data_IF_806231543859
#
_entry.id   IF_806231543859
#
_cell.length_a   1.000
_cell.length_b   1.000
_cell.length_c   1.000
_cell.angle_alpha   90.00
_cell.angle_beta   90.00
_cell.angle_gamma   90.00
#
_symmetry.space_group_name_H-M   'P 1'
#
loop_
_entity.id
_entity.type
_entity.pdbx_description
1 polymer ?
#
# COMPACT_ATOMS: atom_id res chain seq x y z
N UNK A 1 24.36 15.61 34.35
CA UNK A 1 23.91 16.14 33.01
C UNK A 1 23.04 15.22 32.50
N UNK A 2 21.77 14.36 32.65
CA UNK A 2 20.72 13.64 32.88
C UNK A 2 19.93 13.73 31.20
N UNK A 3 20.33 12.45 30.45
CA UNK A 3 19.64 12.18 29.32
C UNK A 3 18.49 11.73 29.96
N UNK A 4 17.33 12.57 29.21
CA UNK A 4 15.90 12.31 29.18
C UNK A 4 15.68 11.53 27.97
N UNK A 5 15.61 10.13 28.48
CA UNK A 5 15.34 9.54 26.82
C UNK A 5 14.14 9.29 26.89
N UNK A 6 12.91 10.32 26.12
CA UNK A 6 11.83 10.09 25.95
C UNK A 6 11.03 8.38 25.63
N UNK A 7 10.65 8.06 26.11
CA UNK A 7 9.73 6.40 25.64
C UNK A 7 8.94 6.31 24.68
N UNK A 8 8.95 6.38 23.74
CA UNK A 8 8.18 6.41 22.60
C UNK A 8 6.63 5.16 23.25
N UNK A 9 5.71 5.99 23.61
CA UNK A 9 4.60 4.90 23.60
C UNK A 9 3.94 4.46 22.96
N UNK A 10 3.52 3.09 22.74
CA UNK A 10 3.23 2.29 21.71
C UNK A 10 2.02 2.92 21.44
N UNK A 11 1.46 3.89 20.65
CA UNK A 11 0.13 3.88 20.30
C UNK A 11 -0.27 3.57 19.39
N UNK A 12 -1.03 2.55 20.17
CA UNK A 12 -2.26 1.65 19.41
C UNK A 12 -3.36 2.85 19.19
N UNK A 13 -4.51 2.81 17.68
CA UNK A 13 -5.04 3.49 17.72
C UNK A 13 -6.17 3.53 18.75
N UNK A 14 -6.14 4.58 19.46
CA UNK A 14 -6.85 4.59 20.64
C UNK A 14 -8.11 5.20 20.54
N UNK A 15 -9.45 4.88 20.73
CA UNK A 15 -10.75 6.14 20.29
C UNK A 15 -10.83 6.86 21.54
N UNK A 16 -9.77 8.02 20.69
CA UNK A 16 -10.56 9.46 21.99
C UNK A 16 -11.48 10.34 20.76
N UNK A 17 -12.27 10.24 21.78
CA UNK A 17 -13.83 10.70 21.43
C UNK A 17 -13.70 11.96 20.41
N UNK A 18 -13.42 12.28 19.39
CA UNK A 18 -13.36 13.36 18.77
C UNK A 18 -14.68 13.84 18.01
N UNK A 19 -14.93 14.45 18.44
CA UNK A 19 -16.54 14.95 18.19
C UNK A 19 -15.94 16.23 17.41
N UNK A 20 -15.87 16.01 16.23
CA UNK A 20 -14.81 16.78 15.00
C UNK A 20 -16.55 17.84 14.29
N UNK A 21 -16.74 18.67 13.81
CA UNK A 21 -17.80 18.66 12.79
C UNK A 21 -18.03 18.23 12.03
N UNK A 22 -19.46 18.13 11.39
CA UNK A 22 -19.94 17.12 10.08
C UNK A 22 -19.40 17.80 9.52
N UNK A 23 -18.83 17.14 8.17
CA UNK A 23 -17.77 17.53 7.14
C UNK A 23 -18.96 17.42 5.99
N UNK A 24 -19.47 18.32 5.29
CA UNK A 24 -20.48 18.14 4.34
C UNK A 24 -19.58 18.02 3.77
N UNK A 25 -20.37 16.71 2.68
CA UNK A 25 -20.37 16.24 0.77
C UNK A 25 -19.23 17.37 0.76
N UNK A 26 -18.11 17.03 0.41
CA UNK A 26 -17.41 17.77 -0.48
C UNK A 26 -17.34 16.27 -1.93
N UNK A 27 -18.55 16.51 -2.92
CA UNK A 27 -18.29 15.74 -4.06
C UNK A 27 -17.44 16.44 -4.68
N UNK A 28 -15.93 16.06 -4.71
CA UNK A 28 -14.69 16.10 -5.29
C UNK A 28 -14.92 15.31 -6.74
N UNK A 29 -15.42 15.52 -7.80
CA UNK A 29 -15.63 14.42 -8.87
C UNK A 29 -13.60 14.97 -9.60
N UNK A 30 -13.22 14.53 -8.89
CA UNK A 30 -11.75 13.87 -9.49
C UNK A 30 -11.63 13.20 -10.95
N UNK A 31 -11.79 14.46 -12.07
CA UNK A 31 -11.57 13.99 -13.08
C UNK A 31 -10.30 13.38 -13.48
N UNK A 32 -10.20 11.56 -13.80
CA UNK A 32 -9.32 11.15 -13.90
C UNK A 32 -8.67 11.16 -15.40
N UNK A 33 -8.09 12.59 -15.68
CA UNK A 33 -7.62 12.12 -17.00
C UNK A 33 -6.50 11.27 -17.24
N UNK A 34 -7.10 10.63 -17.87
CA UNK A 34 -5.95 8.92 -18.15
C UNK A 34 -4.91 9.47 -18.99
N UNK A 35 -4.22 10.07 -18.57
CA UNK A 35 -2.73 10.23 -19.01
C UNK A 35 -2.26 9.10 -18.51
N UNK A 36 -1.59 7.77 -19.82
CA UNK A 36 -1.26 7.01 -19.78
C UNK A 36 0.56 7.12 -19.56
N UNK A 37 0.28 7.41 -18.40
CA UNK A 37 1.57 7.24 -17.48
C UNK A 37 2.41 5.95 -17.67
N UNK A 38 2.97 5.60 -18.50
CA UNK A 38 3.79 4.44 -19.29
C UNK A 38 4.63 4.33 -17.44
N UNK A 39 4.18 3.17 -16.78
CA UNK A 39 4.81 1.80 -15.80
C UNK A 39 5.82 1.93 -17.35
N UNK A 40 7.12 1.45 -16.44
CA UNK A 40 8.28 1.00 -17.25
C UNK A 40 8.39 -0.22 -18.02
N UNK A 41 7.32 -0.40 -18.62
CA UNK A 41 7.80 -2.00 -19.07
C UNK A 41 8.55 -1.71 -20.40
N UNK A 42 9.97 -2.74 -20.79
CA UNK A 42 10.23 -2.37 -21.24
C UNK A 42 10.36 -4.00 -22.18
N UNK A 43 9.70 -4.08 -23.43
CA UNK A 43 9.85 -5.55 -24.38
C UNK A 43 10.76 -5.72 -24.50
N UNK A 44 11.48 -7.18 -24.56
CA UNK A 44 12.46 -7.79 -25.12
C UNK A 44 13.21 -7.82 -23.89
N UNK A 45 13.55 -7.79 -22.61
CA UNK A 45 14.37 -8.58 -21.45
C UNK A 45 13.47 -9.29 -21.35
N UNK A 46 14.26 -10.73 -20.65
CA UNK A 46 14.25 -11.76 -20.46
C UNK A 46 13.21 -11.71 -19.31
N UNK A 47 12.30 -13.07 -18.99
CA UNK A 47 10.71 -13.32 -18.30
C UNK A 47 11.26 -13.32 -16.50
N UNK A 48 11.95 -13.07 -16.67
CA UNK A 48 12.32 -13.28 -15.13
C UNK A 48 12.22 -12.04 -13.84
N UNK A 49 10.78 -12.48 -13.41
CA UNK A 49 10.52 -11.54 -12.38
C UNK A 49 10.70 -9.59 -12.26
N UNK A 50 9.82 -8.83 -12.91
CA UNK A 50 10.08 -7.72 -13.41
C UNK A 50 8.68 -7.28 -12.11
N UNK A 51 9.59 -6.01 -11.19
CA UNK A 51 8.73 -5.61 -10.23
C UNK A 51 7.59 -4.74 -10.97
N UNK A 52 6.78 -4.85 -11.64
CA UNK A 52 5.28 -4.47 -12.70
C UNK A 52 4.75 -3.16 -12.01
N UNK A 53 5.05 -3.01 -10.35
CA UNK A 53 4.31 -1.69 -9.64
C UNK A 53 5.11 -0.89 -9.51
N UNK A 54 6.61 -1.01 -9.87
CA UNK A 54 8.07 -0.11 -9.85
C UNK A 54 7.43 1.59 -10.27
N UNK A 55 7.48 2.11 -9.56
CA UNK A 55 7.23 3.72 -10.15
C UNK A 55 5.65 3.98 -10.85
N UNK A 56 4.73 2.69 -10.33
CA UNK A 56 3.42 3.00 -11.33
C UNK A 56 2.68 4.43 -10.12
N UNK A 57 1.70 4.83 -10.49
CA UNK A 57 0.78 5.17 -10.12
C UNK A 57 0.39 4.50 -8.67
N UNK A 58 0.57 5.51 -7.31
CA UNK A 58 -0.35 4.42 -6.08
C UNK A 58 -1.10 5.39 -5.73
N UNK A 59 -1.86 4.94 -4.98
CA UNK A 59 -3.15 5.64 -4.12
C UNK A 59 -3.36 5.08 -2.59
N UNK A 60 -3.56 5.91 -1.47
CA UNK A 60 -4.04 5.76 -0.78
C UNK A 60 -5.48 6.17 0.10
N UNK A 61 -6.04 5.72 1.01
CA UNK A 61 -7.14 6.19 1.55
C UNK A 61 -6.89 7.46 2.41
N UNK A 62 -5.59 7.38 2.96
CA UNK A 62 -5.46 8.63 3.34
C UNK A 62 -4.06 8.88 3.94
N UNK A 63 -3.36 10.30 3.47
CA UNK A 63 -2.05 10.45 4.32
C UNK A 63 -1.68 10.81 6.09
N UNK A 64 -0.94 10.31 6.67
CA UNK A 64 -0.62 10.77 8.15
C UNK A 64 -0.38 12.15 8.14
N UNK A 65 -1.14 12.91 8.54
CA UNK A 65 -1.20 14.48 8.65
C UNK A 65 -0.14 15.52 9.33
N UNK A 66 0.73 14.75 9.94
CA UNK A 66 1.95 15.02 10.16
C UNK A 66 3.30 15.40 9.29
N UNK A 67 3.07 14.68 8.17
CA UNK A 67 4.06 14.50 7.06
C UNK A 67 3.31 14.86 5.86
N UNK A 68 3.58 15.63 4.90
CA UNK A 68 3.00 16.04 3.75
C UNK A 68 3.29 14.94 2.81
N UNK A 69 2.59 15.05 1.41
CA UNK A 69 2.71 13.89 0.64
C UNK A 69 4.16 13.35 0.45
N UNK A 70 4.68 14.57 0.04
CA UNK A 70 6.30 14.40 -0.41
C UNK A 70 6.97 13.56 0.62
N UNK A 71 6.62 13.25 2.13
CA UNK A 71 7.75 12.28 2.63
C UNK A 71 6.58 10.92 3.21
N UNK A 72 5.30 10.97 2.51
CA UNK A 72 4.58 10.08 2.87
C UNK A 72 3.16 9.71 1.85
N UNK A 73 3.27 10.03 0.84
CA UNK A 73 2.56 9.76 -0.19
C UNK A 73 2.75 8.27 -0.53
N UNK A 74 1.62 7.63 -1.44
CA UNK A 74 1.63 6.67 -1.69
C UNK A 74 2.47 6.08 -2.88
N UNK A 75 3.14 6.68 -3.39
CA UNK A 75 4.17 6.60 -4.45
C UNK A 75 5.42 6.32 -3.78
N UNK A 76 5.54 6.13 -2.09
CA UNK A 76 6.72 5.54 -1.52
C UNK A 76 6.90 3.96 -1.48
N UNK A 77 5.47 3.39 -1.83
CA UNK A 77 5.11 2.03 -1.26
C UNK A 77 5.88 1.13 -3.00
N UNK A 78 5.91 2.35 -3.86
CA UNK A 78 6.38 1.66 -5.59
C UNK A 78 7.69 2.44 -5.90
N UNK A 79 8.55 3.15 -4.88
CA UNK A 79 9.55 3.77 -5.43
C UNK A 79 10.85 2.49 -5.50
N UNK A 80 10.69 1.53 -4.78
CA UNK A 80 12.40 0.86 -5.04
C UNK A 80 13.16 0.67 -3.75
N UNK A 81 12.48 1.83 -2.86
CA UNK A 81 13.30 1.75 -1.71
C UNK A 81 12.31 1.05 -0.54
N UNK A 82 13.74 -0.46 -0.16
CA UNK A 82 13.41 -0.85 1.13
C UNK A 82 13.33 -0.37 2.43
N UNK A 83 13.75 0.91 2.73
CA UNK A 83 13.82 1.57 3.62
C UNK A 83 12.65 1.67 4.73
N UNK A 84 12.48 0.09 5.63
CA UNK A 84 11.34 0.80 6.69
C UNK A 84 11.81 1.44 7.44
N UNK A 85 12.75 2.11 8.46
CA UNK A 85 12.72 3.13 9.28
C UNK A 85 12.17 4.61 8.85
N UNK A 86 11.19 4.36 9.77
CA UNK A 86 10.29 6.16 10.11
C UNK A 86 11.08 7.26 9.10
N UNK A 87 12.08 7.52 9.76
CA UNK A 87 12.87 9.09 9.57
C UNK A 87 13.26 9.28 8.14
N UNK A 88 13.50 8.26 7.46
CA UNK A 88 14.21 7.98 6.28
C UNK A 88 13.34 8.12 5.12
N UNK A 89 11.85 8.46 5.66
CA UNK A 89 10.81 8.60 4.34
C UNK A 89 10.54 7.73 3.07
N UNK A 90 10.76 6.30 3.76
CA UNK A 90 10.03 5.92 2.68
C UNK A 90 9.17 4.71 3.00
N UNK A 91 8.12 5.57 2.76
CA UNK A 91 6.75 4.60 3.44
C UNK A 91 5.58 5.16 3.66
N UNK A 92 4.18 4.41 3.55
CA UNK A 92 2.97 5.15 2.92
C UNK A 92 2.02 4.91 4.18
N UNK A 93 2.31 5.94 5.70
CA UNK A 93 1.36 5.36 6.70
C UNK A 93 -0.16 6.56 6.45
N UNK A 94 -1.05 6.15 6.35
CA UNK A 94 -2.19 6.24 6.25
C UNK A 94 -2.69 6.67 7.81
N UNK A 95 -3.90 7.79 7.69
CA UNK A 95 -4.47 7.84 9.50
C UNK A 95 -5.11 6.55 9.99
N UNK A 96 -5.62 6.91 11.38
CA UNK A 96 -6.03 5.42 11.85
C UNK A 96 -7.50 5.51 11.27
N UNK A 97 -8.16 4.53 10.38
CA UNK A 97 -9.35 4.40 9.94
C UNK A 97 -9.67 3.33 10.11
N UNK A 98 -11.33 3.48 9.86
CA UNK A 98 -11.71 1.80 9.73
C UNK A 98 -11.76 1.32 8.13
N UNK A 99 -10.45 0.11 8.01
CA UNK A 99 -10.47 -0.32 6.45
C UNK A 99 -9.59 0.46 5.70
N UNK A 100 -8.18 0.87 6.27
CA UNK A 100 -7.28 1.56 6.25
C UNK A 100 -6.58 0.70 4.49
N UNK A 101 -6.48 1.19 3.79
CA UNK A 101 -6.01 0.61 2.33
C UNK A 101 -4.86 1.82 1.94
N UNK A 102 -4.20 0.83 0.75
CA UNK A 102 -3.64 1.63 -0.19
C UNK A 102 -2.99 0.56 -1.06
N UNK A 103 -2.99 0.96 -2.67
CA UNK A 103 -2.80 0.32 -3.62
C UNK A 103 -2.42 1.46 -4.93
N UNK A 104 -2.12 0.28 -6.26
CA UNK A 104 -1.30 1.00 -7.28
C UNK A 104 -2.04 0.12 -8.51
N UNK A 105 -2.06 1.18 -9.38
CA UNK A 105 -2.53 0.19 -10.97
C UNK A 105 -0.95 -0.32 -11.65
N UNK A 106 -1.13 -1.48 -12.50
CA UNK A 106 -0.43 -1.85 -13.49
C UNK A 106 -0.45 -1.66 -14.73
N UNK A 107 -1.60 -0.70 -14.90
CA UNK A 107 -1.69 0.12 -16.51
C UNK A 107 -2.27 -0.55 -16.98
N UNK A 108 -2.14 -1.74 -17.57
CA UNK A 108 -2.60 -2.78 -18.07
C UNK A 108 -2.94 -4.03 -17.73
N UNK A 109 -4.47 -5.06 -17.58
CA UNK A 109 -4.31 -6.49 -17.42
C UNK A 109 -2.96 -7.45 -16.86
N UNK A 110 -2.95 -7.89 -16.03
CA UNK A 110 -1.44 -8.10 -15.51
C UNK A 110 -2.20 -9.58 -14.99
N UNK A 111 -0.88 -10.73 -14.99
CA UNK A 111 -1.39 -12.07 -14.91
C UNK A 111 -0.01 -12.43 -13.35
N UNK A 112 -0.89 -11.80 -12.16
CA UNK A 112 0.15 -11.80 -10.93
C UNK A 112 0.18 -12.91 -10.58
N UNK A 113 1.90 -13.11 -10.63
CA UNK A 113 2.10 -13.99 -9.85
C UNK A 113 2.31 -14.27 -8.03
N UNK A 114 2.88 -13.01 -7.80
CA UNK A 114 3.39 -12.88 -6.73
C UNK A 114 3.16 -11.19 -5.86
N UNK A 115 2.99 -11.38 -5.11
CA UNK A 115 3.54 -9.50 -4.24
C UNK A 115 4.34 -9.96 -3.34
N UNK A 116 4.91 -8.92 -2.91
CA UNK A 116 5.91 -8.61 -2.12
C UNK A 116 5.47 -7.76 -1.05
N UNK A 117 5.25 -7.95 -0.03
CA UNK A 117 5.15 -6.26 1.08
C UNK A 117 6.06 -5.94 2.44
N UNK A 118 7.08 -5.03 1.58
CA UNK A 118 8.05 -5.10 2.71
C UNK A 118 6.91 -4.16 3.90
N UNK A 119 7.12 -4.57 5.45
CA UNK A 119 6.77 -4.13 6.80
C UNK A 119 8.07 -2.97 6.95
N UNK A 120 7.32 -2.13 8.16
CA UNK A 120 8.04 -1.00 9.04
C UNK A 120 8.87 -1.48 9.79
N UNK A 121 10.46 -1.18 10.22
CA UNK A 121 11.21 -1.26 10.89
C UNK A 121 11.77 -1.32 12.13
N UNK A 122 10.77 0.54 12.14
CA UNK A 122 11.80 0.49 13.47
C UNK A 122 10.35 0.82 14.83
N UNK A 123 9.32 0.68 14.18
CA UNK A 123 8.28 -0.21 15.11
C UNK A 123 7.09 -0.69 14.69
N UNK A 124 6.09 -0.92 15.64
CA UNK A 124 4.60 -1.08 15.21
C UNK A 124 4.65 -1.86 14.06
N UNK A 125 5.33 -3.08 13.50
CA UNK A 125 5.09 -4.10 12.68
C UNK A 125 3.90 -4.97 12.87
N UNK A 126 3.01 -5.07 13.91
CA UNK A 126 2.19 -5.60 14.67
C UNK A 126 0.95 -4.86 13.74
N UNK A 127 0.67 -4.04 13.07
CA UNK A 127 -0.35 -3.30 12.61
C UNK A 127 -0.56 -3.80 11.33
N UNK A 128 0.18 -4.44 10.63
CA UNK A 128 -0.38 -5.09 8.87
C UNK A 128 -0.20 -6.47 9.32
N UNK A 129 -0.95 -6.51 10.46
CA UNK A 129 -1.50 -8.05 10.93
C UNK A 129 -2.74 -8.79 10.01
N UNK A 130 -3.04 -9.34 9.59
CA UNK A 130 -4.01 -9.12 8.51
C UNK A 130 -4.97 -8.83 7.62
N UNK A 131 -3.41 -7.99 7.28
CA UNK A 131 -3.90 -7.11 5.76
C UNK A 131 -4.19 -7.90 4.77
N UNK A 132 -4.93 -7.58 4.09
CA UNK A 132 -5.74 -8.54 2.80
C UNK A 132 -4.81 -8.02 1.41
N UNK A 133 -4.46 -8.74 0.60
CA UNK A 133 -4.29 -8.32 -1.28
C UNK A 133 -5.09 -8.46 -1.77
N UNK A 134 -5.86 -8.05 -2.27
CA UNK A 134 -6.61 -7.77 -3.21
C UNK A 134 -6.17 -7.87 -4.56
N UNK A 135 -6.73 -8.29 -5.64
CA UNK A 135 -6.10 -8.30 -7.66
C UNK A 135 -6.98 -8.32 -8.16
N UNK A 136 -7.86 -7.38 -9.17
CA UNK A 136 -8.76 -6.97 -9.47
C UNK A 136 -8.50 -5.96 -11.01
N UNK A 137 -10.18 -5.86 -11.22
CA UNK A 137 -10.48 -4.59 -12.30
C UNK A 137 -11.18 -3.26 -11.56
N UNK A 138 -11.64 -3.40 -10.63
CA UNK A 138 -12.29 -2.67 -9.76
C UNK A 138 -12.00 -1.43 -9.59
N UNK A 139 -12.55 -0.51 -9.69
CA UNK A 139 -12.21 0.98 -9.49
C UNK A 139 -13.24 1.53 -8.33
N UNK A 140 -14.45 0.52 -8.18
CA UNK A 140 -15.36 0.77 -7.30
C UNK A 140 -14.85 0.41 -5.84
N UNK A 141 -15.50 1.35 -4.86
CA UNK A 141 -14.66 0.20 -3.74
C UNK A 141 -13.19 0.54 -3.11
N UNK A 142 -12.39 1.04 -4.29
CA UNK A 142 -10.89 0.54 -4.30
C UNK A 142 -10.52 -0.37 -4.62
N UNK A 143 -10.89 -1.62 -4.98
CA UNK A 143 -10.61 -2.98 -5.33
C UNK A 143 -11.18 -3.29 -4.49
N UNK A 144 -11.76 -3.06 -2.93
CA UNK A 144 -11.47 -3.98 -1.67
C UNK A 144 -12.43 -5.27 -1.61
N UNK A 145 -13.46 -5.12 -2.80
CA UNK A 145 -14.08 -6.18 -3.18
C UNK A 145 -13.71 -7.33 -4.22
N UNK A 146 -12.34 -6.63 -4.73
CA UNK A 146 -11.99 -7.93 -6.09
C UNK A 146 -11.07 -9.17 -5.08
N UNK A 147 -10.77 -9.98 -5.63
CA UNK A 147 -10.59 -11.60 -5.30
C UNK A 147 -9.55 -11.29 -4.47
N UNK A 148 -9.56 -11.80 -3.33
CA UNK A 148 -8.34 -11.82 -2.31
C UNK A 148 -7.43 -13.28 -2.83
N UNK A 149 -6.02 -12.66 -3.31
CA UNK A 149 -5.02 -13.04 -3.35
C UNK A 149 -4.20 -13.83 -2.16
N UNK A 150 -4.44 -13.20 -0.73
CA UNK A 150 -3.79 -13.72 0.45
C UNK A 150 -3.33 -12.26 1.34
N UNK A 151 -3.46 -13.14 2.57
CA UNK A 151 -3.28 -12.63 3.96
C UNK A 151 -1.93 -12.10 4.57
N UNK A 152 -1.84 -11.00 5.14
CA UNK A 152 0.12 -11.02 5.50
C UNK A 152 -0.04 -11.76 7.09
N UNK A 153 0.21 -12.36 7.52
CA UNK A 153 0.74 -12.71 8.77
C UNK A 153 1.52 -12.39 9.75
N UNK A 154 2.67 -12.36 8.87
CA UNK A 154 4.03 -12.10 9.64
C UNK A 154 4.15 -10.38 9.36
N UNK A 155 4.13 -10.38 11.09
CA UNK A 155 4.19 -8.90 11.66
C UNK A 155 5.76 -8.72 12.63
N UNK A 156 7.05 -9.65 11.96
CA UNK A 156 8.16 -9.31 12.42
C UNK A 156 8.08 -7.33 11.50
N UNK A 157 8.94 -6.95 12.88
CA UNK A 157 9.54 -5.28 12.07
C UNK A 157 10.72 -5.80 10.97
N UNK A 158 10.56 -4.89 10.06
CA UNK A 158 10.87 -4.94 8.87
C UNK A 158 10.92 -6.38 8.25
N UNK A 159 10.12 -7.62 7.83
CA UNK A 159 9.70 -8.25 7.36
C UNK A 159 9.31 -8.21 5.81
N UNK A 160 9.29 -9.12 5.36
CA UNK A 160 9.21 -9.18 3.88
C UNK A 160 8.34 -9.98 3.91
N UNK A 161 6.67 -10.03 3.58
CA UNK A 161 5.86 -11.50 3.11
C UNK A 161 5.73 -10.97 2.01
N UNK A 162 6.28 -12.30 1.02
CA UNK A 162 5.93 -12.75 0.05
C UNK A 162 4.73 -13.78 -0.69
N UNK A 163 3.91 -13.18 -0.86
CA UNK A 163 2.52 -13.52 -1.38
C UNK A 163 2.11 -14.43 -2.73
N UNK A 164 1.72 -15.66 -2.79
CA UNK A 164 1.86 -16.32 -4.10
C UNK A 164 0.22 -15.90 -4.83
N UNK A 165 -0.10 -15.66 -5.68
CA UNK A 165 -1.31 -14.77 -6.53
C UNK A 165 -1.85 -15.99 -7.55
N UNK A 166 -1.20 -16.70 -7.59
CA UNK A 166 -1.40 -17.91 -8.49
C UNK A 166 -1.32 -17.39 -9.82
N UNK A 167 -1.56 -16.71 -10.76
CA UNK A 167 -1.86 -15.73 -11.89
C UNK A 167 -2.75 -14.74 -11.54
N UNK A 168 -3.55 -14.66 -10.46
CA UNK A 168 -4.53 -13.87 -10.83
C UNK A 168 -4.52 -12.78 -11.73
N UNK A 169 -5.72 -12.55 -12.63
CA UNK A 169 -5.61 -11.26 -13.62
C UNK A 169 -6.17 -10.18 -12.91
N UNK A 170 -5.55 -9.09 -13.07
CA UNK A 170 -6.11 -7.86 -12.85
C UNK A 170 -5.22 -6.57 -13.18
N UNK A 171 -5.92 -5.40 -13.39
CA UNK A 171 -5.45 -3.97 -13.48
C UNK A 171 -4.91 -3.08 -12.01
N UNK A 172 -5.74 -3.58 -10.61
CA UNK A 172 -5.36 -3.35 -9.47
C UNK A 172 -4.50 -3.98 -8.33
N UNK A 173 -4.08 -4.05 -7.29
CA UNK A 173 -3.58 -4.31 -6.47
C UNK A 173 -3.85 -3.51 -5.23
N UNK A 174 -4.31 -4.40 -4.35
CA UNK A 174 -5.14 -3.11 -3.01
C UNK A 174 -4.50 -3.72 -2.57
N UNK A 175 -4.40 -3.29 -1.10
CA UNK A 175 -3.66 -4.17 0.28
C UNK A 175 -5.11 -3.07 1.17
N UNK A 176 -5.56 -3.57 2.22
CA UNK A 176 -6.45 -3.27 3.02
C UNK A 176 -6.36 -4.09 4.18
N UNK A 177 -6.54 -3.31 5.33
CA UNK A 177 -6.86 -3.94 6.87
C UNK A 177 -8.09 -4.19 7.40
N UNK A 178 -9.10 -5.01 7.20
CA UNK A 178 -10.16 -5.59 7.33
C UNK A 178 -10.86 -5.40 8.34
N UNK A 179 -11.83 -5.27 9.19
CA UNK A 179 -12.92 -5.11 10.54
C UNK A 179 -11.82 -4.42 11.59
N UNK A 180 -11.15 -3.71 11.37
CA UNK A 180 -10.41 -2.69 12.66
C UNK A 180 -10.19 -1.71 12.61
N UNK A 181 -9.82 -0.60 13.00
CA UNK A 181 -9.42 0.54 12.65
C UNK A 181 -8.03 0.42 13.34
N UNK A 182 -7.71 1.28 12.12
CA UNK A 182 -6.08 0.64 12.51
C UNK A 182 -5.37 1.97 11.47
N UNK A 183 -4.25 1.62 11.25
CA UNK A 183 -3.12 2.93 10.47
C UNK A 183 -2.18 1.52 9.60
N UNK A 184 -2.63 1.55 8.54
CA UNK A 184 -1.57 0.91 7.31
C UNK A 184 -0.62 1.29 6.97
N UNK A 185 0.46 0.81 6.79
CA UNK A 185 1.92 1.22 6.95
C UNK A 185 2.67 0.60 5.99
N UNK A 186 3.20 0.76 4.63
CA UNK A 186 3.67 -0.10 3.50
C UNK A 186 5.18 0.82 3.37
N UNK A 187 6.08 0.10 3.54
CA UNK A 187 7.59 0.43 2.95
C UNK A 187 7.76 0.28 1.48
N UNK A 188 7.61 -0.57 1.31
CA UNK A 188 7.25 -1.16 -0.17
C UNK A 188 6.67 -2.56 -0.94
N UNK A 189 5.85 -1.93 -1.93
CA UNK A 189 5.49 -3.12 -2.64
C UNK A 189 5.55 -3.32 -3.97
N UNK A 190 6.25 -4.72 -4.16
CA UNK A 190 6.81 -5.13 -5.22
C UNK A 190 5.52 -6.47 -5.56
N UNK A 191 5.41 -6.42 -7.20
CA UNK A 191 4.26 -7.00 -7.89
C UNK A 191 5.13 -7.71 -9.28
N UNK A 192 4.58 -8.90 -9.08
CA UNK A 192 5.81 -9.83 -10.02
C UNK A 192 4.38 -11.19 -10.52
N UNK A 193 4.90 -10.94 -12.04
CA UNK A 193 3.93 -11.02 -13.43
C UNK A 193 3.91 -11.09 -14.29
N UNK A 194 2.92 -11.57 -15.40
CA UNK A 194 3.34 -11.08 -16.73
C UNK A 194 2.06 -10.23 -17.44
N UNK A 195 2.45 -9.52 -18.26
CA UNK A 195 1.32 -8.82 -19.68
C UNK A 195 0.05 -10.36 -19.67
N UNK A 196 -1.49 -10.01 -19.95
CA UNK A 196 -2.52 -10.88 -20.40
C UNK A 196 -2.41 -10.70 -21.76
N UNK A 197 -2.36 -11.39 -22.50
CA UNK A 197 -2.67 -11.32 -24.01
C UNK A 197 -1.76 -11.39 -24.56
N UNK A 198 -0.36 -11.39 -24.53
CA UNK A 198 0.67 -11.34 -25.20
C UNK A 198 0.83 -13.21 -25.71
N UNK A 199 0.30 -13.64 -26.56
CA UNK A 199 0.23 -14.95 -27.52
C UNK A 199 1.56 -14.10 -28.56
#
# INVERSE_FOLDING_TARGET
>A
MGVTVKSWERGHCRERGWRGPVMERVTVASKWAIGYSKCPYRPGQSKSAWNLALRCPATQSSTYQNYGPEKAGAEKAVDGNHNGIWDNGSRTPTDCATEPRGGGGLGSPRSVSAVMVKNREDCCGERIKGAQIHVGDSKAGHGKDDPICGTITDTTPGSISTISCNGMEGRYVTITIPDRVESLTLCEVEVYGTPVGDC
#
